data_IF_134176529166
#
_entry.id   IF_134176529166
#
_cell.length_a   1.000
_cell.length_b   1.000
_cell.length_c   1.000
_cell.angle_alpha   90.00
_cell.angle_beta   90.00
_cell.angle_gamma   90.00
#
_symmetry.space_group_name_H-M   'P 1'
#
loop_
_entity.id
_entity.type
_entity.pdbx_description
1 polymer ?
#
# COMPACT_ATOMS: atom_id res chain seq x y z
N UNK A 1 16.65 20.31 -4.33
CA UNK A 1 16.33 19.79 -5.43
C UNK A 1 16.44 18.35 -5.15
N UNK A 2 17.71 17.55 -4.77
CA UNK A 2 17.94 15.94 -4.85
C UNK A 2 17.27 15.33 -3.78
N UNK A 3 17.54 16.15 -2.60
CA UNK A 3 16.49 15.36 -1.51
C UNK A 3 14.91 15.23 -1.11
N UNK A 4 14.06 16.18 -2.29
CA UNK A 4 13.08 16.27 -2.26
C UNK A 4 12.74 15.17 -3.08
N UNK A 5 13.57 14.78 -4.55
CA UNK A 5 12.90 13.77 -5.32
C UNK A 5 13.88 12.84 -4.83
N UNK A 6 14.85 11.96 -3.80
CA UNK A 6 15.12 11.22 -3.25
C UNK A 6 13.44 10.84 -2.26
N UNK A 7 13.04 12.08 -1.46
CA UNK A 7 12.11 11.47 -0.73
C UNK A 7 10.72 10.86 -1.20
N UNK A 8 10.68 11.45 -2.41
CA UNK A 8 9.49 11.12 -3.49
C UNK A 8 9.56 9.63 -3.97
N UNK A 9 10.94 9.43 -4.59
CA UNK A 9 11.28 8.48 -4.60
C UNK A 9 11.08 7.13 -3.73
N UNK A 10 11.58 7.49 -2.29
CA UNK A 10 11.51 6.45 -1.31
C UNK A 10 9.49 6.28 -0.77
N UNK A 11 8.80 7.51 -0.84
CA UNK A 11 7.44 7.49 -0.72
C UNK A 11 7.05 6.55 -1.87
N UNK A 12 6.96 6.57 -3.29
CA UNK A 12 6.79 6.19 -4.16
C UNK A 12 6.98 4.38 -3.92
N UNK A 13 8.41 3.95 -3.94
CA UNK A 13 8.30 2.50 -3.60
C UNK A 13 7.66 1.93 -2.10
N UNK A 14 7.64 2.61 -1.30
CA UNK A 14 7.04 2.17 -0.12
C UNK A 14 5.38 1.98 -0.72
N UNK A 15 4.71 3.23 -1.16
CA UNK A 15 3.16 2.60 -1.70
C UNK A 15 3.16 1.71 -2.40
N UNK A 16 4.11 1.20 -3.12
CA UNK A 16 4.12 -0.06 -4.36
C UNK A 16 4.41 -1.11 -3.28
N UNK A 17 5.13 -1.42 -2.15
CA UNK A 17 5.45 -2.41 -1.29
C UNK A 17 4.00 -2.48 -0.77
N UNK A 18 3.26 -1.56 -0.33
CA UNK A 18 1.99 -1.48 0.70
C UNK A 18 1.48 -1.99 -0.40
N UNK A 19 1.03 -1.41 -1.54
CA UNK A 19 0.28 -2.54 -2.17
C UNK A 19 0.60 -4.27 -2.89
N UNK A 20 1.69 -4.36 -2.63
CA UNK A 20 1.65 -5.71 -2.79
C UNK A 20 2.24 -6.70 -2.12
N UNK A 21 2.51 -6.17 -1.11
CA UNK A 21 2.58 -7.23 0.58
C UNK A 21 1.56 -7.16 1.74
N UNK A 22 1.00 -5.99 1.43
CA UNK A 22 -0.50 -6.25 2.72
C UNK A 22 -1.91 -6.10 2.10
N UNK A 23 -2.65 -6.75 2.62
CA UNK A 23 -3.70 -6.56 2.05
C UNK A 23 -4.34 -6.64 3.44
N UNK A 24 -6.09 -5.61 2.91
CA UNK A 24 -7.48 -5.91 4.31
C UNK A 24 -7.81 -7.55 4.30
N UNK A 25 -8.40 -8.09 5.40
CA UNK A 25 -9.01 -9.05 5.66
C UNK A 25 -10.09 -8.67 6.46
N UNK A 26 -11.62 -9.26 6.42
CA UNK A 26 -12.61 -9.03 6.63
C UNK A 26 -13.24 -9.99 7.12
N UNK A 27 -14.05 -10.47 7.92
CA UNK A 27 -14.80 -11.67 8.38
C UNK A 27 -15.72 -11.21 7.86
N UNK A 28 -16.84 -12.54 7.07
CA UNK A 28 -18.42 -12.29 6.48
C UNK A 28 -19.05 -11.82 7.54
N UNK A 29 -19.08 -12.35 9.06
CA UNK A 29 -19.97 -12.51 9.58
C UNK A 29 -19.63 -11.10 10.93
N UNK A 30 -18.63 -10.53 10.71
CA UNK A 30 -18.21 -9.73 11.83
C UNK A 30 -17.28 -8.86 11.05
N UNK A 31 -17.56 -7.24 11.84
CA UNK A 31 -17.33 -5.89 10.88
C UNK A 31 -15.41 -5.89 11.42
N UNK A 32 -14.84 -7.26 11.98
CA UNK A 32 -13.61 -6.72 12.15
C UNK A 32 -12.74 -6.66 10.83
N UNK A 33 -11.84 -5.89 10.85
CA UNK A 33 -10.68 -5.67 9.62
C UNK A 33 -9.65 -6.40 10.47
N UNK A 34 -8.97 -6.70 9.21
CA UNK A 34 -6.91 -6.85 9.77
C UNK A 34 -6.31 -6.67 8.51
N UNK A 35 -5.13 -5.72 9.20
CA UNK A 35 -4.39 -5.88 8.13
C UNK A 35 -2.83 -6.62 8.10
N UNK A 36 -2.95 -7.16 7.08
CA UNK A 36 -1.73 -8.57 7.40
C UNK A 36 -0.84 -7.90 6.37
N UNK A 37 0.56 -8.71 6.32
CA UNK A 37 1.41 -9.08 5.76
C UNK A 37 1.31 -10.30 4.84
N UNK A 38 1.10 -10.72 3.63
CA UNK A 38 1.47 -11.34 2.53
C UNK A 38 2.77 -12.00 2.26
N UNK A 39 2.51 -13.20 2.38
CA UNK A 39 4.01 -14.08 1.90
C UNK A 39 4.43 -13.55 0.65
N UNK A 40 3.50 -13.55 -0.09
CA UNK A 40 3.45 -13.36 -1.40
C UNK A 40 2.88 -11.68 -2.27
N UNK A 41 3.91 -11.57 -2.88
CA UNK A 41 3.37 -10.17 -3.65
C UNK A 41 2.42 -9.79 -4.49
N UNK A 42 0.96 -8.98 -4.23
CA UNK A 42 -0.04 -9.49 -4.87
C UNK A 42 -0.55 -8.42 -5.10
N UNK A 43 -1.43 -7.87 -6.47
CA UNK A 43 -2.08 -6.93 -6.65
C UNK A 43 -3.83 -6.90 -5.68
N UNK A 44 -4.07 -7.92 -5.25
CA UNK A 44 -5.41 -8.25 -4.20
C UNK A 44 -5.13 -7.07 -3.13
N UNK A 45 -6.02 -6.66 -2.49
CA UNK A 45 -5.63 -5.80 -1.32
C UNK A 45 -6.68 -5.63 -0.41
N UNK A 46 -7.97 -6.79 -0.52
CA UNK A 46 -8.82 -7.26 0.14
C UNK A 46 -9.36 -8.52 0.02
N UNK A 47 -9.78 -9.10 1.10
CA UNK A 47 -10.44 -10.42 1.07
C UNK A 47 -11.00 -10.57 2.10
N UNK A 48 -12.41 -11.36 1.45
CA UNK A 48 -13.16 -11.51 2.72
C UNK A 48 -13.06 -13.27 3.17
N UNK A 49 -13.50 -13.44 4.30
CA UNK A 49 -12.94 -14.67 4.76
C UNK A 49 -14.18 -15.17 5.98
N UNK A 50 -14.77 -15.89 6.15
CA UNK A 50 -15.93 -16.89 6.74
C UNK A 50 -15.60 -17.57 7.86
N UNK A 51 -14.19 -18.07 7.88
CA UNK A 51 -13.17 -18.72 8.86
C UNK A 51 -12.50 -19.50 7.93
N UNK A 52 -11.18 -18.38 8.36
CA UNK A 52 -10.14 -19.80 7.77
C UNK A 52 -8.97 -20.03 8.71
N UNK A 53 -8.26 -21.08 8.73
CA UNK A 53 -7.56 -21.67 9.33
C UNK A 53 -5.99 -20.78 8.61
N UNK A 54 -5.91 -20.02 7.21
CA UNK A 54 -5.24 -19.93 6.35
C UNK A 54 -4.78 -18.34 7.48
N UNK A 55 -5.20 -17.91 8.45
CA UNK A 55 -4.75 -16.93 9.21
C UNK A 55 -3.69 -17.34 10.42
N UNK A 56 -3.42 -17.99 10.78
CA UNK A 56 -3.05 -18.53 12.23
C UNK A 56 -1.34 -18.37 11.76
N UNK A 57 -1.26 -18.38 9.85
CA UNK A 57 0.12 -18.55 9.50
C UNK A 57 0.86 -16.67 9.11
N UNK A 58 -0.20 -16.10 9.18
CA UNK A 58 -0.36 -13.99 8.64
C UNK A 58 0.66 -13.70 9.55
N UNK A 59 1.59 -12.96 9.52
CA UNK A 59 1.94 -11.70 10.19
C UNK A 59 0.87 -10.64 10.38
N UNK A 60 0.29 -10.49 11.29
CA UNK A 60 -1.05 -9.13 11.82
C UNK A 60 -0.11 -8.35 11.73
N UNK A 61 -0.69 -7.68 11.03
CA UNK A 61 -0.43 -5.84 11.89
C UNK A 61 -1.17 -4.90 12.76
N UNK A 62 -2.46 -4.93 11.93
CA UNK A 62 -3.60 -4.34 12.81
C UNK A 62 -4.58 -5.54 13.05
N UNK A 63 -5.20 -5.23 14.10
CA UNK A 63 -6.82 -5.64 14.44
C UNK A 63 -7.67 -4.95 14.69
N UNK A 64 -8.63 -4.70 14.49
CA UNK A 64 -9.88 -3.72 14.51
C UNK A 64 -11.28 -3.91 14.29
N UNK A 65 -11.74 -4.12 15.53
CA UNK A 65 -13.52 -4.17 14.99
C UNK A 65 -14.27 -3.32 14.05
N UNK A 66 -13.80 -2.11 14.37
CA UNK A 66 -13.99 -0.58 14.16
C UNK A 66 -13.37 -0.01 13.05
N UNK A 67 -12.41 -0.55 12.76
CA UNK A 67 -11.71 0.20 11.42
C UNK A 67 -10.66 1.01 12.22
N UNK A 68 -8.84 1.42 11.60
CA UNK A 68 -8.19 1.01 12.15
C UNK A 68 -7.63 3.07 11.35
N UNK A 69 -6.89 3.33 12.31
CA UNK A 69 -6.16 5.19 12.02
C UNK A 69 -5.30 4.61 10.79
N UNK A 70 -5.63 5.24 9.88
CA UNK A 70 -5.22 5.50 8.62
C UNK A 70 -5.61 4.40 7.62
N UNK A 71 -6.30 3.62 8.27
CA UNK A 71 -7.68 3.05 6.68
C UNK A 71 -7.47 3.72 5.87
N UNK A 72 -8.26 5.05 5.44
CA UNK A 72 -9.07 5.56 4.58
C UNK A 72 -7.52 6.03 3.72
N UNK A 73 -6.31 6.19 4.72
CA UNK A 73 -5.27 6.17 3.66
C UNK A 73 -3.92 5.09 3.16
N UNK A 74 -4.04 4.06 3.71
CA UNK A 74 -4.56 2.59 3.12
C UNK A 74 -5.12 2.50 1.98
N UNK A 75 -6.75 2.38 1.55
CA UNK A 75 -7.30 2.46 1.25
C UNK A 75 -7.16 3.55 -0.38
N UNK A 76 -6.63 4.40 -0.21
CA UNK A 76 -6.09 5.08 -0.92
C UNK A 76 -4.85 4.69 -1.58
N UNK A 77 -4.13 4.13 -0.80
CA UNK A 77 -2.42 3.96 -1.68
C UNK A 77 -2.29 2.31 -2.42
N UNK A 78 -3.73 1.29 -1.79
CA UNK A 78 -4.17 0.61 -2.39
C UNK A 78 -4.82 0.27 -3.68
N UNK A 79 -5.25 1.53 -3.67
CA UNK A 79 -6.39 1.56 -4.71
C UNK A 79 -5.56 2.92 -5.99
N UNK A 80 -5.32 3.89 -6.07
CA UNK A 80 -4.88 4.75 -7.16
C UNK A 80 -3.28 4.90 -6.77
N UNK A 81 -2.80 5.10 -5.33
CA UNK A 81 -1.38 6.36 -5.37
C UNK A 81 -0.34 5.40 -5.17
N UNK A 82 -0.49 4.10 -4.83
CA UNK A 82 1.12 3.52 -5.61
C UNK A 82 1.22 3.53 -6.90
N UNK A 83 0.06 3.73 -8.11
CA UNK A 83 0.45 3.98 -9.75
C UNK A 83 0.47 5.53 -10.09
N UNK A 84 -0.38 6.15 -9.38
CA UNK A 84 -0.20 7.58 -9.59
C UNK A 84 1.28 8.46 -9.49
N UNK A 85 1.31 8.01 -8.22
CA UNK A 85 2.70 8.87 -7.39
C UNK A 85 3.88 8.73 -8.11
N UNK A 86 4.35 6.89 -8.08
CA UNK A 86 5.33 6.76 -9.14
C UNK A 86 5.41 7.52 -10.53
N UNK A 87 4.34 7.30 -10.94
CA UNK A 87 4.67 8.24 -12.34
C UNK A 87 4.97 9.63 -12.69
N UNK A 88 3.93 10.07 -11.22
CA UNK A 88 4.17 11.34 -11.17
C UNK A 88 5.57 11.78 -10.93
N UNK A 89 6.22 11.13 -9.83
CA UNK A 89 7.79 11.25 -9.94
C UNK A 89 8.50 10.73 -11.00
N UNK A 90 8.17 10.21 -11.61
CA UNK A 90 8.89 9.74 -13.29
C UNK A 90 9.02 10.85 -13.94
N UNK A 91 7.27 11.18 -14.24
CA UNK A 91 7.25 12.66 -14.98
C UNK A 91 8.44 14.31 -14.67
N UNK A 92 8.11 14.35 -13.01
CA UNK A 92 8.91 15.52 -12.19
C UNK A 92 10.16 15.40 -12.94
N UNK A 93 10.59 13.80 -12.67
CA UNK A 93 12.12 13.81 -12.66
C UNK A 93 12.62 13.44 -14.16
N UNK A 94 12.22 13.19 -14.69
CA UNK A 94 12.54 12.88 -16.49
C UNK A 94 12.83 14.96 -17.28
N UNK A 95 11.26 15.45 -16.78
CA UNK A 95 11.32 17.09 -16.78
C UNK A 95 12.74 18.15 -16.35
N UNK A 96 13.10 17.65 -15.22
CA UNK A 96 14.38 18.38 -14.53
C UNK A 96 15.49 17.83 -15.28
N UNK A 97 15.46 16.45 -15.75
CA UNK A 97 16.56 15.85 -16.38
C UNK A 97 16.56 16.44 -17.98
N UNK A 98 16.10 16.90 -18.27
CA UNK A 98 15.51 17.49 -20.08
C UNK A 98 15.96 18.77 -19.66
N UNK A 99 14.94 19.76 -18.69
CA UNK A 99 16.08 20.97 -18.41
C UNK A 99 17.00 21.51 -18.04
N UNK A 100 17.62 20.39 -16.60
CA UNK A 100 19.39 20.33 -16.51
C UNK A 100 20.24 19.96 -17.24
N UNK A 101 20.35 19.24 -18.24
CA UNK A 101 21.69 19.73 -19.67
C UNK A 101 21.74 20.64 -19.84
N UNK A 102 23.20 20.95 -19.66
CA UNK A 102 23.49 22.19 -19.75
C UNK A 102 23.18 22.34 -21.41
#
# INVERSE_FOLDING_TARGET
MRLLSLAMTIVSVLCILIKLYTTEVMFNDDPTIMLIIKDKPSLENRRIITWDSSIKEAIVLIYDENGYIGQSVYVAIVSWVWIVLPLFTLFIGGFLIIKGQP
#
